data_IF_689754339994
#
_entry.id   IF_689754339994
#
_cell.length_a   1.000
_cell.length_b   1.000
_cell.length_c   1.000
_cell.angle_alpha   90.00
_cell.angle_beta   90.00
_cell.angle_gamma   90.00
#
_symmetry.space_group_name_H-M   'P 1'
#
loop_
_entity.id
_entity.type
_entity.pdbx_description
1 polymer ?
#
# COMPACT_ATOMS: atom_id res chain seq x y z
N UNK A 1 7.09 11.38 32.96
CA UNK A 1 6.79 10.67 31.42
C UNK A 1 7.76 10.51 30.68
N UNK A 2 7.95 8.60 30.69
CA UNK A 2 9.22 8.22 29.78
C UNK A 2 8.89 8.35 28.13
N UNK A 3 10.10 9.05 27.50
CA UNK A 3 10.09 9.21 25.97
C UNK A 3 10.02 7.64 25.54
N UNK A 4 8.99 7.10 24.74
CA UNK A 4 8.66 6.18 24.08
C UNK A 4 9.94 5.99 23.38
N UNK A 5 10.50 4.82 23.65
CA UNK A 5 11.77 4.44 22.68
C UNK A 5 11.75 4.90 21.18
N UNK A 6 11.86 5.66 20.67
CA UNK A 6 11.78 5.85 19.13
C UNK A 6 12.84 4.67 18.31
N UNK A 7 12.64 3.57 18.36
CA UNK A 7 13.00 2.45 17.56
C UNK A 7 12.76 2.62 16.37
N UNK A 8 13.47 3.00 14.89
CA UNK A 8 12.94 2.95 13.56
C UNK A 8 14.07 1.53 13.25
N UNK A 9 13.01 0.40 12.78
CA UNK A 9 13.25 -0.64 12.25
C UNK A 9 14.29 -0.81 11.21
N UNK A 10 15.63 -1.03 11.66
CA UNK A 10 17.07 -0.83 10.65
C UNK A 10 16.34 -1.32 9.31
N UNK A 11 15.26 -2.48 9.32
CA UNK A 11 14.62 -3.41 8.14
C UNK A 11 13.45 -2.87 6.95
N UNK A 12 12.76 -1.84 7.73
CA UNK A 12 11.80 -1.37 7.33
C UNK A 12 12.12 -0.89 5.71
N UNK A 13 13.07 -0.63 5.36
CA UNK A 13 12.90 -0.19 3.86
C UNK A 13 12.84 -1.51 3.25
N UNK A 14 13.50 -2.64 3.43
CA UNK A 14 14.10 -3.50 3.18
C UNK A 14 12.19 -4.71 3.11
N UNK A 15 12.14 -4.55 4.27
CA UNK A 15 10.12 -5.15 4.06
C UNK A 15 9.77 -4.09 3.81
N UNK A 16 9.59 -3.20 3.62
CA UNK A 16 8.48 -2.51 2.01
C UNK A 16 9.33 -3.15 0.49
N UNK A 17 10.53 -2.87 0.72
CA UNK A 17 10.82 -3.28 -0.61
C UNK A 17 10.38 -4.54 -0.80
N UNK A 18 10.13 -5.85 -0.33
CA UNK A 18 9.69 -7.07 0.17
C UNK A 18 8.27 -7.58 -0.70
N UNK A 19 7.28 -6.46 0.19
CA UNK A 19 6.19 -6.26 -0.02
C UNK A 19 5.83 -5.78 -1.78
N UNK A 20 6.43 -4.39 -2.06
CA UNK A 20 6.53 -4.53 -3.50
C UNK A 20 6.78 -5.43 -4.21
N UNK A 21 7.91 -6.25 -4.08
CA UNK A 21 8.07 -7.19 -4.60
C UNK A 21 7.00 -8.38 -4.90
N UNK A 22 6.45 -8.73 -3.88
CA UNK A 22 5.39 -9.74 -3.26
C UNK A 22 3.96 -9.32 -4.72
N UNK A 23 3.86 -7.71 -4.39
CA UNK A 23 2.39 -7.20 -5.44
C UNK A 23 2.92 -7.52 -6.77
N UNK A 24 4.29 -7.38 -7.20
CA UNK A 24 4.78 -6.83 -8.42
C UNK A 24 4.33 -8.42 -8.77
N UNK A 25 5.10 -9.67 -8.17
CA UNK A 25 4.63 -10.49 -8.61
C UNK A 25 3.42 -11.55 -8.84
N UNK A 26 1.98 -11.25 -7.67
CA UNK A 26 0.75 -11.40 -7.74
C UNK A 26 0.34 -10.45 -8.88
N UNK A 27 0.83 -9.35 -9.41
CA UNK A 27 0.36 -8.81 -10.88
C UNK A 27 0.61 -9.22 -12.05
N UNK A 28 1.78 -9.93 -12.03
CA UNK A 28 2.45 -10.94 -13.04
C UNK A 28 1.41 -12.43 -13.17
N UNK A 29 1.20 -12.94 -12.23
CA UNK A 29 1.05 -14.05 -12.26
C UNK A 29 -0.47 -14.00 -12.59
N UNK A 30 -1.49 -13.01 -12.66
CA UNK A 30 -2.58 -12.39 -12.80
C UNK A 30 -2.89 -11.50 -13.93
N UNK A 31 -2.24 -11.36 -14.69
CA UNK A 31 -1.72 -10.98 -15.81
C UNK A 31 -2.02 -11.96 -17.01
N UNK A 32 -3.05 -10.68 -18.52
CA UNK A 32 -2.88 -12.20 -19.55
C UNK A 32 -1.97 -12.95 -19.70
N UNK A 33 -0.21 -12.44 -19.21
CA UNK A 33 0.92 -13.54 -19.91
C UNK A 33 0.69 -14.59 -19.21
N UNK A 34 -0.15 -14.78 -18.41
CA UNK A 34 -0.11 -16.44 -18.05
C UNK A 34 -0.92 -17.28 -18.47
N UNK A 35 -1.79 -17.13 -19.67
CA UNK A 35 -2.46 -17.50 -20.73
C UNK A 35 -1.41 -18.24 -22.23
N UNK A 36 -0.42 -17.52 -22.35
CA UNK A 36 0.42 -18.32 -22.89
C UNK A 36 1.26 -19.52 -22.37
N UNK A 37 1.21 -20.72 -22.94
CA UNK A 37 1.57 -22.04 -23.07
C UNK A 37 2.73 -22.25 -22.74
N UNK A 38 3.74 -21.14 -22.79
CA UNK A 38 5.60 -20.86 -22.49
C UNK A 38 5.52 -20.36 -21.04
N UNK A 39 4.36 -19.63 -20.83
CA UNK A 39 4.77 -19.44 -19.31
C UNK A 39 4.78 -20.14 -18.11
N UNK A 40 6.04 -19.96 -17.37
CA UNK A 40 6.77 -20.31 -16.32
C UNK A 40 6.78 -19.20 -14.98
N UNK A 41 5.47 -19.67 -13.76
CA UNK A 41 5.55 -19.03 -12.37
C UNK A 41 7.10 -18.66 -12.07
N UNK A 42 7.88 -19.81 -11.80
CA UNK A 42 8.96 -19.71 -11.78
C UNK A 42 10.43 -18.95 -12.26
N UNK A 43 9.98 -18.91 -13.65
CA UNK A 43 10.86 -17.93 -14.40
C UNK A 43 10.54 -16.58 -14.53
N UNK A 44 9.37 -16.38 -14.37
CA UNK A 44 8.76 -15.20 -13.95
C UNK A 44 9.23 -14.58 -12.69
N UNK A 45 9.21 -15.21 -11.71
CA UNK A 45 9.67 -14.66 -10.48
C UNK A 45 11.49 -14.43 -10.26
N UNK A 46 11.99 -15.24 -11.09
CA UNK A 46 13.57 -15.31 -11.45
C UNK A 46 14.01 -13.56 -12.02
N UNK A 47 12.67 -13.78 -13.25
CA UNK A 47 13.03 -12.53 -13.99
C UNK A 47 12.72 -11.17 -12.77
N UNK A 48 11.62 -11.51 -12.19
CA UNK A 48 11.33 -9.96 -11.29
C UNK A 48 12.26 -10.13 -10.20
N UNK A 49 12.99 -11.09 -9.59
CA UNK A 49 14.29 -10.98 -8.77
C UNK A 49 15.57 -10.46 -9.25
N UNK A 50 15.78 -10.76 -10.72
CA UNK A 50 17.04 -10.43 -11.62
C UNK A 50 17.09 -8.77 -11.88
N UNK A 51 15.56 -8.46 -12.06
CA UNK A 51 15.11 -6.91 -12.41
C UNK A 51 15.35 -5.58 -11.37
N UNK A 52 14.41 -6.29 -10.01
CA UNK A 52 14.03 -5.32 -9.07
C UNK A 52 14.43 -5.90 -7.44
N UNK A 53 14.95 -7.33 -7.47
CA UNK A 53 15.48 -7.68 -6.03
C UNK A 53 16.79 -6.79 -5.61
N UNK A 54 16.87 -6.80 -4.46
CA UNK A 54 18.23 -6.57 -3.52
C UNK A 54 18.52 -7.71 -3.61
N UNK A 55 17.78 -8.94 -3.28
CA UNK A 55 18.61 -10.15 -3.03
C UNK A 55 18.61 -11.32 -4.03
N UNK A 56 19.27 -11.86 -4.59
CA UNK A 56 19.73 -12.87 -5.87
C UNK A 56 18.41 -13.98 -5.41
N UNK A 57 18.18 -14.16 -6.95
CA UNK A 57 17.44 -15.21 -7.26
C UNK A 57 18.22 -16.44 -6.60
N UNK A 58 17.20 -17.66 -5.59
CA UNK A 58 17.94 -18.80 -5.58
C UNK A 58 17.47 -19.74 -6.30
N UNK A 59 18.05 -20.33 -7.45
CA UNK A 59 17.50 -21.46 -8.13
C UNK A 59 17.17 -22.92 -7.41
N UNK A 60 15.99 -23.44 -7.74
CA UNK A 60 15.95 -24.59 -7.84
C UNK A 60 14.87 -24.50 -6.46
N UNK A 61 14.43 -23.60 -6.24
CA UNK A 61 13.53 -22.98 -5.61
C UNK A 61 12.22 -22.49 -6.00
N UNK A 62 11.09 -22.75 -5.33
CA UNK A 62 9.64 -22.65 -5.64
C UNK A 62 9.03 -21.73 -4.82
N UNK A 63 9.48 -20.44 -4.53
CA UNK A 63 9.16 -20.03 -3.26
C UNK A 63 7.49 -19.46 -3.48
N UNK A 64 6.92 -19.21 -4.69
CA UNK A 64 5.23 -19.10 -5.07
C UNK A 64 4.55 -19.26 -4.76
N UNK A 65 4.86 -21.11 -4.73
CA UNK A 65 3.73 -22.07 -3.96
C UNK A 65 3.68 -22.06 -2.67
N UNK A 66 4.32 -21.18 -1.68
CA UNK A 66 4.29 -21.21 -0.32
C UNK A 66 3.38 -19.40 -0.34
N UNK A 67 3.52 -18.48 -1.00
CA UNK A 67 2.97 -17.42 -0.77
C UNK A 67 1.42 -17.52 -1.23
N UNK A 68 0.73 -17.78 -0.09
CA UNK A 68 -0.84 -18.32 -0.14
C UNK A 68 -2.08 -17.34 -0.71
N UNK A 69 -1.20 -16.16 -0.58
CA UNK A 69 -2.13 -14.59 -1.13
C UNK A 69 -2.43 -14.60 -2.49
N UNK A 70 -1.48 -15.55 -3.28
CA UNK A 70 -2.09 -15.63 -4.91
C UNK A 70 -3.49 -16.43 -4.98
N UNK A 71 -3.67 -17.10 -3.82
CA UNK A 71 -4.78 -17.96 -4.10
C UNK A 71 -5.74 -17.62 -3.08
N UNK A 72 -7.22 -16.89 -3.49
CA UNK A 72 -8.28 -15.92 -2.62
C UNK A 72 -8.13 -14.99 -2.81
N UNK A 73 -7.03 -14.08 -2.98
CA UNK A 73 -6.58 -12.89 -2.92
C UNK A 73 -5.79 -11.95 -4.29
N UNK A 74 -5.93 -13.33 -5.39
CA UNK A 74 -4.79 -12.64 -6.54
C UNK A 74 -5.77 -11.23 -7.01
N UNK A 75 -4.15 -10.63 -7.63
CA UNK A 75 -4.36 -9.76 -8.03
C UNK A 75 -4.37 -8.21 -7.25
N UNK A 76 -4.95 -8.16 -5.95
CA UNK A 76 -5.09 -7.34 -4.68
C UNK A 76 -3.46 -7.17 -3.60
N UNK A 77 -2.92 -8.21 -4.07
CA UNK A 77 -1.98 -7.85 -3.09
C UNK A 77 -0.93 -6.33 -2.76
N UNK A 78 -0.98 -5.80 -4.07
CA UNK A 78 -0.72 -4.10 -3.60
C UNK A 78 -1.46 -3.00 -2.80
N UNK A 79 -2.73 -4.01 -2.56
CA UNK A 79 -3.55 -3.30 -1.28
C UNK A 79 -3.12 -2.46 -0.57
N UNK A 80 -2.19 -3.69 0.04
CA UNK A 80 -1.82 -3.58 1.62
C UNK A 80 -1.03 -1.72 1.52
N UNK A 81 0.31 -2.07 0.47
CA UNK A 81 0.95 -0.66 0.45
C UNK A 81 -0.08 0.46 0.19
N UNK A 82 -0.58 0.42 -0.89
CA UNK A 82 -1.89 1.54 -1.35
C UNK A 82 -2.61 2.28 -0.65
N UNK A 83 -3.50 1.15 0.82
CA UNK A 83 -4.15 1.39 1.70
C UNK A 83 -3.44 2.63 3.21
N UNK A 84 -1.63 1.89 3.27
CA UNK A 84 -1.06 2.07 3.97
C UNK A 84 -1.05 3.90 3.59
N UNK A 85 -0.62 3.99 1.98
CA UNK A 85 -0.27 5.25 1.69
C UNK A 85 -1.24 6.05 2.17
N UNK A 86 -2.44 5.80 1.69
CA UNK A 86 -3.86 6.34 2.04
C UNK A 86 -4.15 6.82 3.81
N UNK A 87 -3.91 5.68 4.25
CA UNK A 87 -4.30 5.68 5.42
C UNK A 87 -3.01 6.75 6.56
N UNK A 88 -1.62 6.90 5.97
CA UNK A 88 -0.61 8.03 6.05
C UNK A 88 -1.11 9.27 5.71
N UNK A 89 -1.63 9.43 4.49
CA UNK A 89 -1.76 10.25 3.90
C UNK A 89 -2.99 11.12 4.89
N UNK A 90 -4.10 10.27 5.16
CA UNK A 90 -5.29 10.94 5.95
C UNK A 90 -4.84 11.24 7.39
N UNK A 91 -3.65 10.36 7.86
CA UNK A 91 -3.65 10.69 9.54
C UNK A 91 -2.63 12.26 9.10
N UNK A 92 -1.69 12.55 8.37
CA UNK A 92 -0.74 13.82 7.88
C UNK A 92 -1.92 14.72 7.79
N UNK A 93 -2.56 14.70 6.76
CA UNK A 93 -3.73 15.73 6.45
C UNK A 93 -4.73 16.34 7.68
N UNK A 94 -5.52 15.39 7.69
CA UNK A 94 -6.94 15.07 8.71
C UNK A 94 -6.05 15.46 10.27
N UNK A 95 -5.87 14.50 10.82
CA UNK A 95 -5.50 14.24 12.42
C UNK A 95 -4.56 14.79 13.00
N UNK A 96 -2.82 14.65 11.95
CA UNK A 96 -1.61 14.73 12.69
C UNK A 96 -1.52 16.37 13.61
N UNK A 97 -1.90 17.38 13.32
CA UNK A 97 -2.28 18.88 13.74
C UNK A 97 -2.90 19.11 14.90
N UNK A 98 -4.19 18.00 15.02
CA UNK A 98 -5.08 17.77 16.60
C UNK A 98 -5.56 16.59 16.60
N UNK A 99 -4.94 15.28 17.04
CA UNK A 99 -5.38 13.88 17.02
C UNK A 99 -6.84 13.70 17.26
N UNK A 100 -7.24 14.48 18.66
CA UNK A 100 -8.25 14.74 19.46
C UNK A 100 -9.33 15.35 19.61
N UNK A 101 -9.33 16.21 17.84
CA UNK A 101 -10.49 16.63 17.67
C UNK A 101 -11.80 15.84 17.22
N UNK A 102 -12.60 16.77 17.74
CA UNK A 102 -14.22 15.96 18.09
C UNK A 102 -14.45 16.15 16.83
N UNK A 103 -14.58 17.57 16.16
CA UNK A 103 -15.12 17.69 14.60
C UNK A 103 -14.05 16.73 12.89
N UNK A 104 -13.23 16.70 13.45
CA UNK A 104 -12.40 16.40 12.58
C UNK A 104 -12.74 14.57 12.62
N UNK A 105 -12.80 13.97 14.11
CA UNK A 105 -13.21 12.31 13.87
C UNK A 105 -15.18 12.33 13.40
N UNK A 106 -16.06 13.50 13.68
CA UNK A 106 -17.03 13.63 13.41
C UNK A 106 -16.92 13.80 11.88
N UNK A 107 -15.88 14.78 11.24
CA UNK A 107 -16.07 14.57 9.85
C UNK A 107 -15.46 12.96 8.84
N UNK A 108 -14.65 12.08 9.51
CA UNK A 108 -14.23 11.12 9.24
C UNK A 108 -15.22 9.90 9.24
N UNK A 109 -16.33 10.01 10.31
CA UNK A 109 -17.21 8.94 10.64
C UNK A 109 -18.74 9.35 9.49
N UNK A 110 -18.45 10.79 9.36
CA UNK A 110 -19.31 11.20 8.24
C UNK A 110 -19.10 10.73 6.89
N UNK A 111 -17.84 11.19 6.59
CA UNK A 111 -17.69 10.78 4.94
C UNK A 111 -16.77 9.60 4.75
N UNK A 112 -16.38 8.84 5.46
CA UNK A 112 -16.41 7.16 5.25
C UNK A 112 -16.99 6.15 6.07
N UNK A 113 -16.64 6.33 7.23
CA UNK A 113 -16.96 5.24 8.37
C UNK A 113 -18.86 4.64 8.23
N UNK A 114 -19.61 6.04 7.97
CA UNK A 114 -20.98 5.19 8.09
C UNK A 114 -21.54 4.90 6.75
N UNK A 115 -20.77 4.60 5.57
CA UNK A 115 -21.54 4.13 4.45
C UNK A 115 -20.60 2.80 4.54
N UNK A 116 -20.08 2.20 5.41
CA UNK A 116 -19.41 0.97 4.74
C UNK A 116 -18.89 0.43 3.52
N UNK A 117 -19.38 -0.56 2.62
CA UNK A 117 -19.49 -0.91 1.39
C UNK A 117 -20.28 0.03 0.39
N UNK A 118 -21.14 0.42 1.27
CA UNK A 118 -22.25 1.11 0.37
C UNK A 118 -22.38 2.50 -0.58
N UNK A 119 -20.80 3.15 -0.62
CA UNK A 119 -20.45 4.42 -0.95
C UNK A 119 -19.29 4.16 -2.03
N UNK A 120 -18.55 4.13 -2.88
CA UNK A 120 -17.21 4.45 -3.96
C UNK A 120 -16.49 4.81 -2.78
N UNK A 121 -15.29 4.06 -2.31
CA UNK A 121 -14.53 4.62 -1.79
C UNK A 121 -13.54 5.89 -1.99
N UNK A 122 -13.51 5.66 -3.64
CA UNK A 122 -12.78 7.01 -4.30
C UNK A 122 -13.44 8.22 -3.58
N UNK A 123 -14.63 8.47 -4.15
CA UNK A 123 -15.65 9.03 -3.41
C UNK A 123 -15.46 9.91 -1.89
N UNK A 124 -15.54 8.69 -0.95
CA UNK A 124 -15.04 9.12 0.14
C UNK A 124 -13.97 9.80 0.59
N UNK A 125 -12.62 8.61 0.31
CA UNK A 125 -11.31 9.63 0.27
C UNK A 125 -11.33 11.08 0.30
N UNK A 126 -11.58 11.32 -1.70
CA UNK A 126 -11.80 12.71 -2.26
C UNK A 126 -12.10 13.67 -1.44
N UNK A 127 -13.58 13.11 -0.68
CA UNK A 127 -14.08 14.02 0.34
C UNK A 127 -13.65 14.60 1.38
N UNK A 128 -12.75 13.18 2.27
CA UNK A 128 -12.17 13.55 3.12
C UNK A 128 -11.31 14.75 2.93
N UNK A 129 -10.19 14.08 2.15
CA UNK A 129 -8.87 14.65 2.06
C UNK A 129 -9.13 16.09 1.39
N UNK A 130 -10.07 16.78 0.93
CA UNK A 130 -10.31 17.84 -0.41
C UNK A 130 -9.16 17.45 -1.16
N UNK A 131 -9.34 16.75 -1.62
CA UNK A 131 -8.64 15.88 -3.02
C UNK A 131 -9.69 15.42 -4.16
N UNK A 132 -10.01 16.50 -5.43
CA UNK A 132 -11.27 16.19 -6.12
C UNK A 132 -10.24 15.44 -7.50
N UNK A 133 -9.08 15.60 -7.66
CA UNK A 133 -8.65 14.85 -8.18
C UNK A 133 -8.31 13.13 -8.12
N UNK A 134 -8.82 12.72 -6.68
CA UNK A 134 -9.02 11.48 -6.59
C UNK A 134 -10.29 10.72 -7.00
N UNK A 135 -11.47 11.74 -7.17
CA UNK A 135 -12.82 11.01 -6.95
C UNK A 135 -13.29 9.82 -8.01
N UNK A 136 -12.87 9.81 -9.24
CA UNK A 136 -12.82 9.27 -10.58
C UNK A 136 -11.75 8.10 -10.44
N UNK A 137 -10.84 7.35 -9.43
CA UNK A 137 -10.00 6.60 -9.15
C UNK A 137 -9.65 5.27 -10.45
N UNK A 138 -9.46 6.66 -11.24
CA UNK A 138 -8.49 6.34 -12.21
C UNK A 138 -7.48 5.82 -12.44
N UNK A 139 -6.71 5.56 -13.52
CA UNK A 139 -5.07 5.82 -13.80
C UNK A 139 -4.33 6.75 -12.85
N UNK A 140 -4.82 7.81 -12.87
CA UNK A 140 -4.49 8.88 -12.74
C UNK A 140 -4.69 9.20 -11.03
N UNK A 141 -5.86 8.96 -10.33
CA UNK A 141 -5.80 8.89 -8.90
C UNK A 141 -5.07 7.51 -8.62
N UNK A 142 -4.66 6.78 -8.96
CA UNK A 142 -3.48 5.76 -8.51
C UNK A 142 -2.51 6.20 -8.64
N UNK A 143 -2.07 6.64 -9.43
CA UNK A 143 -0.73 7.61 -9.93
C UNK A 143 -0.58 8.46 -8.53
N UNK A 144 -1.43 9.11 -8.29
CA UNK A 144 -1.36 9.99 -7.09
C UNK A 144 -1.40 9.20 -5.53
N UNK A 145 -1.96 8.69 -5.82
CA UNK A 145 -1.73 7.88 -4.25
C UNK A 145 -0.31 6.91 -4.68
N UNK A 146 -0.01 6.90 -5.75
CA UNK A 146 1.30 5.65 -5.69
C UNK A 146 2.56 7.26 -5.64
N UNK A 147 2.12 8.13 -5.68
CA UNK A 147 3.79 9.05 -5.09
C UNK A 147 3.62 9.69 -3.62
N UNK A 148 2.80 9.39 -2.98
CA UNK A 148 2.44 9.53 -1.32
C UNK A 148 3.24 8.46 -0.65
N UNK A 149 4.02 9.36 0.64
CA UNK A 149 5.23 8.40 1.12
C UNK A 149 4.39 7.92 2.34
N UNK A 150 4.63 6.14 2.30
CA UNK A 150 4.06 5.95 3.71
C UNK A 150 5.07 6.12 4.84
N UNK A 151 4.51 7.20 5.28
CA UNK A 151 5.11 7.73 6.52
C UNK A 151 4.40 6.68 7.57
N UNK A 152 5.49 5.63 8.34
CA UNK A 152 4.70 5.11 9.86
C UNK A 152 5.22 5.88 11.22
N UNK A 153 5.40 7.31 10.90
CA UNK A 153 6.20 8.13 12.04
C UNK A 153 5.18 8.78 12.55
N UNK A 154 4.18 8.76 13.46
CA UNK A 154 3.81 10.22 13.84
C UNK A 154 4.72 10.97 14.82
N UNK A 155 5.74 11.96 14.48
CA UNK A 155 6.48 12.60 15.07
C UNK A 155 6.45 13.97 15.09
N UNK A 156 5.86 14.93 15.98
CA UNK A 156 5.42 16.15 15.72
C UNK A 156 6.73 16.55 14.88
N UNK A 157 6.52 17.77 13.86
CA UNK A 157 7.78 18.62 13.83
C UNK A 157 8.61 19.56 15.05
N UNK A 158 9.36 19.09 15.54
CA UNK A 158 10.16 19.80 16.55
C UNK A 158 11.58 20.14 16.19
N UNK A 159 11.14 21.89 15.74
CA UNK A 159 11.81 23.18 16.57
C UNK A 159 13.16 23.01 15.81
N UNK A 160 13.49 23.81 14.79
CA UNK A 160 14.44 24.33 14.39
C UNK A 160 14.02 25.68 15.03
#
# INVERSE_FOLDING_TARGET
WQVGNHHQDPCHSIDTHSQILLAAMDQIYHSPSVVDPSFSSTSALEALHKSKGLIPYVPGTSFQTQFGHLFGYGATYYSYLFDRAIASRVWSQVFHADPLNRELGDKYKKEVLRFGGGRDPWKMVSHLLDSPELENGDAGAMKEVGQWQIEDEVGQPGRH
#
